data_IF_447156026215
#
_entry.id   IF_447156026215
#
_cell.length_a   1.000
_cell.length_b   1.000
_cell.length_c   1.000
_cell.angle_alpha   90.00
_cell.angle_beta   90.00
_cell.angle_gamma   90.00
#
_symmetry.space_group_name_H-M   'P 1'
#
loop_
_entity.id
_entity.type
_entity.pdbx_description
1 polymer ?
#
# COMPACT_ATOMS: atom_id res chain seq x y z
N UNK A 1 14.83 -1.89 13.73
CA UNK A 1 13.19 -2.00 12.90
C UNK A 1 12.65 -0.22 12.75
N UNK A 2 11.64 0.07 11.52
CA UNK A 2 11.52 0.94 11.52
C UNK A 2 9.63 1.17 11.65
N UNK A 3 9.28 1.83 12.58
CA UNK A 3 8.15 1.69 12.18
C UNK A 3 7.51 3.13 11.68
N UNK A 4 5.65 2.58 11.13
CA UNK A 4 4.74 3.65 10.69
C UNK A 4 3.35 3.51 10.93
N UNK A 5 2.63 4.28 9.92
CA UNK A 5 1.13 4.41 10.23
C UNK A 5 0.98 4.69 8.61
N UNK A 6 -0.23 4.52 8.70
CA UNK A 6 -1.53 4.57 7.06
C UNK A 6 -2.01 5.77 7.40
N UNK A 7 -2.04 6.62 5.91
CA UNK A 7 -3.09 7.64 5.42
C UNK A 7 -3.16 9.01 6.40
N UNK A 8 -3.56 8.86 7.84
CA UNK A 8 -3.97 9.41 8.72
C UNK A 8 -3.11 9.66 10.16
N UNK A 9 -2.88 11.11 10.32
CA UNK A 9 -2.77 10.76 11.91
C UNK A 9 -3.54 12.17 12.43
N UNK A 10 -3.72 11.27 13.74
CA UNK A 10 -5.30 11.68 14.58
C UNK A 10 -4.75 12.63 15.57
N UNK A 11 -5.26 13.65 15.60
CA UNK A 11 -4.74 15.06 16.67
C UNK A 11 -3.32 15.63 15.97
N UNK A 12 -2.92 15.53 14.80
CA UNK A 12 -1.66 17.05 14.30
C UNK A 12 -2.66 18.01 13.37
N UNK A 13 -2.33 19.00 13.74
CA UNK A 13 -3.29 19.70 12.95
C UNK A 13 -2.58 20.11 11.62
N UNK A 14 -3.66 20.75 10.85
CA UNK A 14 -3.78 20.71 9.46
C UNK A 14 -2.94 20.16 8.45
N UNK A 15 -3.45 18.73 8.37
CA UNK A 15 -2.90 17.07 7.96
C UNK A 15 -4.65 16.41 7.95
N UNK A 16 -5.33 17.18 7.59
CA UNK A 16 -7.01 17.04 7.00
C UNK A 16 -7.21 16.96 5.37
N UNK A 17 -6.79 15.75 4.98
CA UNK A 17 -7.26 15.32 3.57
C UNK A 17 -8.40 16.04 3.66
N UNK A 18 -9.04 16.07 2.03
CA UNK A 18 -10.27 16.52 1.63
C UNK A 18 -10.52 16.00 0.30
N UNK A 19 -11.73 15.57 0.23
CA UNK A 19 -12.54 14.75 -0.67
C UNK A 19 -14.17 15.55 -1.65
N UNK A 20 -14.19 14.91 -2.46
CA UNK A 20 -15.34 15.17 -3.08
C UNK A 20 -16.05 14.51 -3.66
N UNK A 21 -17.31 14.68 -3.92
CA UNK A 21 -17.96 13.89 -5.33
C UNK A 21 -18.06 14.20 -6.22
N UNK A 22 -18.40 13.12 -7.07
CA UNK A 22 -18.16 13.07 -8.79
C UNK A 22 -18.44 14.53 -9.23
N UNK A 23 -20.17 14.63 -8.42
CA UNK A 23 -20.79 16.22 -9.18
C UNK A 23 -19.68 16.86 -8.78
N UNK A 24 -19.06 17.17 -7.81
CA UNK A 24 -18.49 18.33 -7.65
C UNK A 24 -17.03 18.45 -7.78
N UNK A 25 -17.02 16.95 -9.12
CA UNK A 25 -15.15 17.23 -9.76
C UNK A 25 -14.62 18.24 -10.79
N UNK A 26 -15.05 19.53 -10.50
CA UNK A 26 -14.72 20.23 -11.56
C UNK A 26 -13.42 20.47 -11.31
N UNK A 27 -12.88 21.36 -12.34
CA UNK A 27 -10.82 21.86 -12.37
C UNK A 27 -10.53 22.71 -11.50
N UNK A 28 -11.52 23.65 -11.10
CA UNK A 28 -10.65 24.42 -9.86
C UNK A 28 -11.19 23.32 -8.44
N UNK A 29 -12.52 23.11 -8.03
CA UNK A 29 -12.78 22.18 -7.06
C UNK A 29 -11.62 21.18 -6.94
N UNK A 30 -10.95 20.14 -8.11
CA UNK A 30 -10.36 19.11 -7.74
C UNK A 30 -8.64 20.30 -7.39
N UNK A 31 -8.09 20.92 -7.53
CA UNK A 31 -7.02 21.88 -7.80
C UNK A 31 -6.87 22.50 -6.72
N UNK A 32 -7.81 23.17 -5.96
CA UNK A 32 -8.34 23.22 -4.52
C UNK A 32 -8.11 22.24 -3.84
N UNK A 33 -8.79 20.81 -4.04
CA UNK A 33 -8.00 19.79 -3.16
C UNK A 33 -7.32 19.22 -3.03
N UNK A 34 -6.77 18.93 -3.89
CA UNK A 34 -5.08 18.57 -4.14
C UNK A 34 -4.53 19.38 -3.67
N UNK A 35 -4.09 20.89 -3.94
CA UNK A 35 -3.19 21.31 -3.24
C UNK A 35 -3.16 21.57 -1.26
N UNK A 36 -4.59 21.63 -0.62
CA UNK A 36 -5.14 21.01 0.42
C UNK A 36 -4.46 19.96 1.04
N UNK A 37 -4.16 18.47 -0.07
CA UNK A 37 -4.11 17.64 0.21
C UNK A 37 -2.55 17.06 0.27
N UNK A 38 -1.84 17.90 -0.98
CA UNK A 38 -0.50 18.18 -0.82
C UNK A 38 0.43 19.12 0.27
N UNK A 39 -0.34 19.81 0.58
CA UNK A 39 -0.12 20.65 2.14
C UNK A 39 -0.08 19.89 3.50
N UNK A 40 -1.44 19.42 3.54
CA UNK A 40 -1.60 18.13 4.50
C UNK A 40 -0.49 17.14 4.48
N UNK A 41 -0.11 16.79 3.31
CA UNK A 41 0.61 15.74 3.23
C UNK A 41 2.20 15.96 3.22
N UNK A 42 2.88 17.17 3.05
CA UNK A 42 3.83 17.98 3.16
C UNK A 42 3.75 17.63 5.05
N UNK A 43 2.75 18.80 5.59
CA UNK A 43 3.12 18.63 7.26
C UNK A 43 3.45 17.41 7.56
N UNK A 44 2.60 16.02 7.98
CA UNK A 44 2.52 14.95 7.85
C UNK A 44 4.08 14.52 7.98
N UNK A 45 4.59 14.50 6.76
CA UNK A 45 6.32 14.43 6.54
C UNK A 45 6.70 15.12 7.57
N UNK A 46 6.68 16.68 7.53
CA UNK A 46 7.12 17.17 8.54
C UNK A 46 6.89 16.64 9.91
N UNK A 47 6.29 16.67 10.78
CA UNK A 47 5.50 15.61 11.94
C UNK A 47 6.45 14.31 11.79
N UNK A 48 6.27 13.74 11.16
CA UNK A 48 7.07 12.00 10.91
C UNK A 48 8.51 12.17 11.10
N UNK A 49 9.39 12.98 10.60
CA UNK A 49 10.72 13.86 10.40
C UNK A 49 11.04 14.01 12.16
N UNK A 50 9.95 14.60 12.52
CA UNK A 50 10.50 15.30 13.36
C UNK A 50 10.14 14.63 14.95
N UNK A 51 9.31 13.25 14.80
CA UNK A 51 9.21 12.05 15.48
C UNK A 51 9.78 10.87 15.22
N UNK A 52 10.60 10.58 14.26
CA UNK A 52 11.46 9.68 13.73
C UNK A 52 10.20 8.94 13.41
N UNK A 53 9.54 8.96 12.61
CA UNK A 53 8.85 7.95 12.21
C UNK A 53 8.99 7.77 10.44
N UNK A 54 10.29 6.64 10.35
CA UNK A 54 10.72 6.29 9.15
C UNK A 54 9.65 5.28 7.93
N UNK A 55 8.62 4.96 8.67
CA UNK A 55 7.44 4.55 7.06
C UNK A 55 6.54 5.16 7.39
N UNK A 56 5.88 5.86 6.05
CA UNK A 56 4.34 6.37 5.99
C UNK A 56 3.80 5.64 4.93
N UNK A 57 2.10 5.15 4.82
CA UNK A 57 1.53 4.74 3.68
C UNK A 57 0.44 6.00 3.38
N UNK A 58 1.17 7.00 2.52
CA UNK A 58 0.55 7.62 1.79
C UNK A 58 -1.02 7.31 1.15
N UNK A 59 -2.06 8.29 1.48
CA UNK A 59 -3.16 7.83 1.14
C UNK A 59 -3.66 8.21 -0.46
N UNK A 60 -4.31 7.02 -1.29
CA UNK A 60 -4.81 7.07 -2.66
C UNK A 60 -5.64 8.26 -2.85
N UNK A 61 -6.76 9.00 -1.96
CA UNK A 61 -6.88 9.95 -2.29
C UNK A 61 -6.31 11.44 -2.49
N UNK A 62 -5.44 11.26 -1.89
CA UNK A 62 -4.19 12.36 -2.23
C UNK A 62 -4.75 13.14 -3.47
N UNK A 63 -4.81 12.39 -4.52
CA UNK A 63 -4.88 13.25 -6.06
C UNK A 63 -6.59 12.59 -6.08
N UNK A 64 -7.98 12.81 -5.85
CA UNK A 64 -9.38 12.60 -5.86
C UNK A 64 -9.16 11.84 -7.49
N UNK A 65 -9.97 11.02 -7.96
CA UNK A 65 -10.18 10.78 -9.33
C UNK A 65 -9.00 10.53 -9.98
N UNK A 66 -7.84 10.44 -9.81
CA UNK A 66 -6.69 10.11 -10.44
C UNK A 66 -6.46 9.34 -11.55
N UNK A 67 -7.21 8.27 -11.22
CA UNK A 67 -7.04 6.95 -12.24
C UNK A 67 -8.65 7.03 -13.17
N UNK A 68 -9.60 7.42 -12.86
CA UNK A 68 -10.64 7.94 -13.10
C UNK A 68 -10.67 9.12 -14.33
N UNK A 69 -11.69 9.13 -15.22
CA UNK A 69 -12.18 9.79 -16.54
C UNK A 69 -12.46 10.98 -15.90
N UNK A 70 -13.10 10.87 -14.43
CA UNK A 70 -13.57 12.40 -13.79
C UNK A 70 -12.66 13.00 -13.90
N UNK A 71 -11.25 12.95 -13.26
CA UNK A 71 -10.35 14.16 -13.30
C UNK A 71 -9.32 13.63 -14.61
N UNK A 72 -9.39 15.31 -15.08
CA UNK A 72 -8.66 16.09 -16.66
C UNK A 72 -7.63 16.91 -16.43
N UNK A 73 -7.58 16.66 -15.00
CA UNK A 73 -6.19 17.62 -14.56
C UNK A 73 -4.54 17.39 -15.01
N UNK A 74 -3.88 17.85 -15.22
CA UNK A 74 -2.84 17.66 -15.24
C UNK A 74 -2.32 17.63 -14.03
N UNK A 75 -1.82 17.15 -13.15
CA UNK A 75 -2.05 17.25 -12.08
C UNK A 75 -0.04 17.27 -11.41
N UNK A 76 -0.03 16.30 -12.50
CA UNK A 76 1.99 16.08 -12.68
C UNK A 76 2.48 17.02 -12.42
N UNK A 77 1.83 18.05 -13.78
CA UNK A 77 2.86 18.99 -14.19
C UNK A 77 2.17 20.67 -13.35
N UNK A 78 0.76 20.43 -12.60
CA UNK A 78 0.20 21.84 -12.21
C UNK A 78 1.13 21.42 -10.71
N UNK A 79 1.41 20.66 -10.35
CA UNK A 79 1.92 20.49 -8.83
C UNK A 79 3.28 19.86 -9.07
N UNK A 80 4.02 20.29 -9.91
CA UNK A 80 5.51 19.61 -9.86
C UNK A 80 6.38 20.20 -8.82
N UNK A 81 6.43 21.49 -8.31
CA UNK A 81 7.02 22.00 -7.35
C UNK A 81 6.59 21.42 -5.84
N UNK A 82 5.65 21.10 -5.70
CA UNK A 82 4.93 20.71 -4.31
C UNK A 82 5.51 19.30 -4.25
N UNK A 83 4.89 18.24 -5.28
CA UNK A 83 5.40 17.07 -5.24
C UNK A 83 7.00 16.51 -5.12
N UNK A 84 7.76 17.66 -6.24
CA UNK A 84 8.73 17.56 -6.18
C UNK A 84 9.80 17.86 -4.48
N UNK A 85 9.06 18.73 -4.27
CA UNK A 85 9.32 19.03 -2.41
C UNK A 85 9.00 18.30 -1.23
N UNK A 86 7.74 17.74 -1.86
CA UNK A 86 7.32 16.63 -1.05
C UNK A 86 8.62 15.10 -0.38
N UNK A 87 9.09 14.66 -2.01
CA UNK A 87 10.10 14.35 -2.87
C UNK A 87 11.15 14.22 -1.46
N UNK A 88 11.44 15.79 -1.75
CA UNK A 88 12.97 15.86 -1.25
C UNK A 88 12.97 15.63 0.57
N UNK A 89 12.01 16.26 1.19
CA UNK A 89 11.27 15.94 2.61
C UNK A 89 11.41 14.77 2.75
N UNK A 90 10.53 14.09 2.28
CA UNK A 90 10.77 12.51 2.48
C UNK A 90 12.18 11.80 2.27
N UNK A 91 12.71 11.83 1.11
CA UNK A 91 14.45 11.49 1.43
C UNK A 91 15.27 12.13 2.54
N UNK A 92 15.17 13.67 2.70
CA UNK A 92 16.33 14.27 3.41
C UNK A 92 15.92 13.20 5.27
N UNK A 93 14.72 13.07 5.02
CA UNK A 93 14.04 12.55 6.43
C UNK A 93 14.43 11.13 6.35
N UNK A 94 15.06 10.45 5.70
CA UNK A 94 15.17 8.58 5.47
C UNK A 94 14.02 7.89 5.57
N UNK A 95 12.99 8.47 5.42
CA UNK A 95 11.91 7.90 5.51
C UNK A 95 11.34 6.95 4.06
N UNK A 96 10.46 5.74 4.19
CA UNK A 96 10.39 5.00 3.54
C UNK A 96 8.80 5.28 3.14
N UNK A 97 8.19 5.86 2.14
CA UNK A 97 6.69 5.72 1.90
C UNK A 97 5.94 4.44 0.99
N UNK A 98 4.82 3.97 1.20
CA UNK A 98 4.23 2.86 0.52
C UNK A 98 2.97 3.73 -0.11
N UNK A 99 2.30 3.24 -0.75
CA UNK A 99 0.55 3.44 -0.74
C UNK A 99 -0.06 1.80 -1.01
N UNK A 100 -0.90 1.55 -0.76
CA UNK A 100 -2.17 0.61 -0.84
C UNK A 100 -3.28 0.54 -1.63
N UNK A 101 -3.48 0.66 -2.95
CA UNK A 101 -4.91 0.53 -3.43
C UNK A 101 -5.68 0.04 -3.22
N UNK A 102 -7.08 0.42 -2.98
CA UNK A 102 -8.38 0.11 -1.98
C UNK A 102 -8.46 -1.44 -2.75
N UNK A 103 -10.04 -2.04 -2.34
CA UNK A 103 -10.54 -3.16 -2.32
C UNK A 103 -11.16 -3.17 -3.88
N UNK A 104 -10.89 -2.10 -4.49
CA UNK A 104 -11.13 -2.10 -5.81
C UNK A 104 -10.09 -2.02 -7.01
N UNK A 105 -9.38 -2.60 -6.87
CA UNK A 105 -8.13 -2.66 -7.51
C UNK A 105 -7.54 -3.62 -7.84
N UNK A 106 -8.60 -4.53 -8.23
CA UNK A 106 -8.28 -6.01 -8.59
C UNK A 106 -7.90 -6.84 -10.16
N UNK A 107 -6.44 -6.65 -10.08
CA UNK A 107 -6.23 -7.59 -11.20
C UNK A 107 -6.55 -8.66 -11.71
N UNK A 108 -6.83 -9.60 -10.82
CA UNK A 108 -7.34 -10.90 -11.34
C UNK A 108 -8.81 -11.30 -11.71
N UNK A 109 -9.63 -9.96 -11.86
CA UNK A 109 -10.56 -10.03 -11.80
C UNK A 109 -11.06 -10.79 -13.37
N UNK A 110 -12.06 -11.31 -13.10
CA UNK A 110 -12.56 -11.89 -14.72
C UNK A 110 -13.16 -11.57 -16.22
N UNK A 111 -13.82 -9.77 -15.38
CA UNK A 111 -13.61 -9.25 -16.20
C UNK A 111 -12.60 -7.81 -16.58
N UNK A 112 -12.49 -7.44 -18.10
CA UNK A 112 -11.59 -6.99 -18.76
C UNK A 112 -11.62 -5.39 -17.96
N UNK A 113 -13.18 -4.82 -17.93
CA UNK A 113 -13.10 -3.38 -17.80
C UNK A 113 -12.58 -2.99 -16.19
N UNK A 114 -12.82 -4.30 -15.07
CA UNK A 114 -12.56 -4.09 -13.69
C UNK A 114 -10.21 -3.99 -13.71
N UNK A 115 -10.11 -4.73 -14.63
CA UNK A 115 -8.89 -5.33 -14.21
C UNK A 115 -8.04 -3.54 -15.34
N UNK A 116 -8.62 -3.41 -16.48
CA UNK A 116 -8.21 -1.90 -17.04
C UNK A 116 -8.10 -1.00 -16.35
N UNK A 117 -9.51 -0.72 -15.08
CA UNK A 117 -9.30 0.11 -14.37
C UNK A 117 -8.71 -0.04 -12.79
N UNK A 118 -8.17 -1.55 -12.91
CA UNK A 118 -7.16 -1.69 -11.78
C UNK A 118 -5.21 -1.50 -12.33
N UNK A 119 -5.40 -1.41 -13.63
CA UNK A 119 -4.15 -0.93 -14.32
C UNK A 119 -4.07 0.71 -14.34
N UNK A 120 -5.05 1.53 -14.62
CA UNK A 120 -5.02 2.92 -14.15
C UNK A 120 -4.92 3.25 -13.21
N UNK A 121 -5.62 2.72 -12.07
CA UNK A 121 -4.89 2.83 -11.06
C UNK A 121 -3.67 2.53 -10.28
N UNK A 122 -2.84 1.29 -10.95
CA UNK A 122 -1.69 1.01 -10.47
C UNK A 122 -0.42 2.28 -10.92
N UNK A 123 -0.99 2.47 -12.07
CA UNK A 123 -0.53 4.03 -13.22
C UNK A 123 -0.45 4.66 -12.28
N UNK A 124 -1.73 5.44 -11.66
CA UNK A 124 -1.42 6.62 -11.02
C UNK A 124 -0.44 6.84 -9.75
N UNK A 125 -0.80 5.23 -8.97
CA UNK A 125 0.09 5.12 -7.75
C UNK A 125 1.84 5.12 -8.11
N UNK A 126 2.34 4.61 -9.05
CA UNK A 126 3.53 4.66 -9.66
C UNK A 126 3.78 5.74 -10.09
N UNK A 127 2.93 6.75 -11.31
CA UNK A 127 3.13 7.90 -11.22
C UNK A 127 3.36 9.08 -10.20
N UNK A 128 2.47 9.01 -9.33
CA UNK A 128 2.01 10.22 -7.84
C UNK A 128 4.09 9.96 -7.45
N UNK A 129 4.37 8.78 -7.34
CA UNK A 129 5.68 8.55 -6.89
C UNK A 129 6.82 8.93 -7.97
N UNK A 130 6.82 8.82 -8.79
CA UNK A 130 7.71 9.09 -10.02
C UNK A 130 7.79 10.59 -9.68
N UNK A 131 6.68 11.01 -9.83
CA UNK A 131 6.27 12.80 -9.60
C UNK A 131 6.91 13.27 -7.94
N UNK A 132 7.07 12.46 -7.33
CA UNK A 132 7.81 12.94 -6.17
C UNK A 132 9.25 12.62 -6.24
N UNK A 133 10.26 12.21 -7.15
CA UNK A 133 11.23 11.88 -7.14
C UNK A 133 11.88 10.83 -6.51
N UNK A 134 10.57 9.63 -6.00
CA UNK A 134 10.86 9.17 -5.23
C UNK A 134 11.43 7.16 -6.32
N UNK A 135 12.35 6.54 -5.81
CA UNK A 135 13.19 5.52 -6.14
C UNK A 135 11.85 3.93 -6.13
N UNK A 136 12.33 3.11 -6.61
CA UNK A 136 11.62 2.22 -6.41
C UNK A 136 11.28 0.58 -4.82
N UNK A 137 12.66 1.75 -4.21
CA UNK A 137 12.13 1.60 -2.44
C UNK A 137 11.15 1.43 -2.13
N UNK A 138 9.94 2.66 -3.12
CA UNK A 138 8.66 3.01 -2.39
C UNK A 138 7.58 2.39 -3.02
N UNK A 139 7.00 1.57 -2.19
CA UNK A 139 5.89 -0.23 -2.20
C UNK A 139 4.27 0.26 -2.59
N UNK A 140 3.48 -0.30 -3.56
CA UNK A 140 2.73 -0.22 -4.11
C UNK A 140 2.26 -1.63 -3.21
N UNK A 141 1.37 -1.47 -2.55
CA UNK A 141 1.30 -2.95 -1.86
C UNK A 141 -0.62 -3.65 -2.19
N UNK A 142 -0.21 -4.90 -2.93
CA UNK A 142 -2.02 -4.85 -3.58
C UNK A 142 -2.23 -6.44 -3.09
N UNK A 143 -3.05 -7.06 -2.89
CA UNK A 143 -3.81 -8.17 -2.65
C UNK A 143 -3.99 -8.86 -3.92
N UNK A 144 -4.40 -10.26 -3.62
CA UNK A 144 -4.12 -11.27 -4.76
C UNK A 144 -5.94 -10.69 -5.65
N UNK A 145 -6.87 -10.73 -4.72
CA UNK A 145 -8.17 -10.37 -5.24
C UNK A 145 -8.81 -11.18 -5.32
N UNK A 146 -10.49 -11.86 -5.76
CA UNK A 146 -11.10 -12.95 -6.03
C UNK A 146 -10.40 -14.48 -5.87
N UNK A 147 -11.25 -15.38 -5.43
CA UNK A 147 -11.18 -16.92 -5.85
C UNK A 147 -12.07 -16.82 -7.09
N UNK A 148 -13.10 -16.36 -7.35
CA UNK A 148 -14.10 -16.47 -8.30
C UNK A 148 -14.53 -17.83 -8.82
N UNK A 149 -14.69 -18.50 -7.62
CA UNK A 149 -15.22 -20.19 -7.80
C UNK A 149 -14.02 -21.22 -7.98
N UNK A 150 -12.50 -20.54 -8.19
CA UNK A 150 -11.55 -21.43 -8.52
C UNK A 150 -9.96 -20.65 -8.41
N UNK A 151 -9.52 -20.98 -7.41
CA UNK A 151 -8.32 -20.22 -6.91
C UNK A 151 -7.03 -20.08 -8.09
N UNK A 152 -7.35 -21.97 -8.44
CA UNK A 152 -6.11 -21.58 -9.81
C UNK A 152 -6.26 -20.68 -11.17
N UNK A 153 -7.60 -21.21 -11.46
CA UNK A 153 -7.45 -20.12 -12.52
C UNK A 153 -7.54 -18.50 -12.30
N UNK A 154 -7.81 -18.48 -10.93
CA UNK A 154 -7.71 -16.82 -10.42
C UNK A 154 -6.42 -16.12 -10.35
N UNK A 155 -5.77 -17.63 -9.63
CA UNK A 155 -3.98 -17.09 -9.92
C UNK A 155 -3.68 -16.83 -11.47
N UNK A 156 -3.82 -17.96 -12.18
CA UNK A 156 -3.45 -17.52 -13.39
C UNK A 156 -3.74 -16.53 -14.22
N UNK A 157 -4.97 -15.67 -13.82
CA UNK A 157 -5.36 -14.47 -14.09
C UNK A 157 -4.66 -13.51 -13.58
N UNK A 158 -4.33 -13.66 -12.53
CA UNK A 158 -3.42 -12.92 -11.67
C UNK A 158 -1.98 -12.50 -12.48
N UNK A 159 -1.38 -13.81 -12.98
CA UNK A 159 0.05 -14.15 -12.91
C UNK A 159 -0.02 -13.23 -15.03
N UNK A 160 -1.01 -13.55 -15.24
CA UNK A 160 -1.07 -12.97 -16.76
C UNK A 160 -0.96 -11.76 -16.68
N UNK A 161 -2.51 -11.46 -16.40
CA UNK A 161 -2.45 -9.51 -16.51
C UNK A 161 -0.82 -9.00 -15.75
N UNK A 162 -0.29 -9.19 -14.01
CA UNK A 162 0.61 -8.94 -14.36
C UNK A 162 2.36 -8.96 -15.27
N UNK A 163 1.91 -9.91 -15.85
CA UNK A 163 2.96 -9.93 -16.91
C UNK A 163 2.83 -9.31 -17.71
N UNK A 164 1.47 -8.39 -18.07
CA UNK A 164 1.03 -7.29 -19.26
C UNK A 164 1.66 -5.73 -18.29
N UNK A 165 1.81 -5.70 -16.88
CA UNK A 165 2.01 -4.20 -16.47
C UNK A 165 3.36 -3.81 -16.70
N UNK A 166 3.29 -2.41 -16.89
CA UNK A 166 4.34 -1.76 -17.09
C UNK A 166 5.71 -1.74 -16.06
N UNK A 167 6.98 -1.49 -16.58
CA UNK A 167 8.37 -2.14 -15.93
C UNK A 167 7.77 -1.45 -14.77
N UNK A 168 7.91 0.22 -14.77
CA UNK A 168 7.87 0.79 -13.55
C UNK A 168 6.87 0.86 -12.39
N UNK A 169 5.57 -0.09 -12.85
CA UNK A 169 4.79 -0.71 -11.59
C UNK A 169 5.41 -1.91 -11.37
N UNK A 170 6.10 -2.73 -12.37
CA UNK A 170 6.28 -3.67 -11.77
C UNK A 170 7.45 -3.77 -10.76
N UNK A 171 8.55 -2.96 -10.64
CA UNK A 171 9.40 -2.49 -9.63
C UNK A 171 8.61 -1.76 -8.40
N UNK A 172 7.88 -1.73 -8.83
CA UNK A 172 6.86 -1.20 -7.15
C UNK A 172 6.36 -2.08 -6.56
N UNK A 173 5.56 -2.82 -7.08
CA UNK A 173 4.48 -3.54 -6.97
C UNK A 173 4.48 -4.48 -5.64
N UNK A 174 4.55 -4.90 -4.90
CA UNK A 174 4.54 -6.09 -3.84
C UNK A 174 3.23 -6.61 -3.35
N UNK A 175 3.31 -7.88 -3.63
CA UNK A 175 2.25 -8.54 -2.88
C UNK A 175 1.66 -9.08 -1.48
N UNK A 176 0.62 -8.88 -1.00
CA UNK A 176 -0.17 -9.41 0.58
C UNK A 176 -0.84 -10.46 0.95
N UNK A 177 -0.92 -11.25 2.01
CA UNK A 177 -1.83 -11.79 2.19
C UNK A 177 -3.17 -11.44 3.03
N UNK A 178 -4.11 -11.90 2.64
CA UNK A 178 -5.36 -11.60 2.95
C UNK A 178 -5.86 -12.64 4.16
N UNK A 179 -7.41 -12.08 4.88
CA UNK A 179 -7.77 -13.25 5.60
C UNK A 179 -8.51 -14.28 5.46
N UNK A 180 -8.99 -14.01 4.18
CA UNK A 180 -10.30 -15.23 3.17
C UNK A 180 -9.19 -15.79 2.17
N UNK A 181 -9.02 -15.20 1.16
CA UNK A 181 -8.98 -15.92 -0.26
C UNK A 181 -7.30 -16.30 -0.54
N UNK A 182 -6.08 -15.52 0.19
CA UNK A 182 -4.91 -16.07 -0.03
C UNK A 182 -4.51 -15.91 0.54
N UNK A 183 -3.98 -16.89 2.05
CA UNK A 183 -3.09 -17.13 2.63
C UNK A 183 -1.12 -16.82 2.49
N UNK A 184 -0.35 -16.73 3.29
CA UNK A 184 0.93 -16.51 2.88
C UNK A 184 1.36 -17.43 1.74
N UNK A 185 0.87 -18.95 2.16
CA UNK A 185 2.02 -19.82 1.39
C UNK A 185 1.37 -19.03 -0.38
N UNK A 186 -0.09 -19.10 -0.73
CA UNK A 186 -0.43 -18.94 -1.65
C UNK A 186 0.58 -17.47 -2.47
N UNK A 187 0.75 -16.60 -1.55
CA UNK A 187 1.22 -15.55 -2.13
C UNK A 187 3.23 -15.52 -2.02
N UNK A 188 3.49 -16.41 -1.70
CA UNK A 188 5.01 -16.76 -1.49
C UNK A 188 5.04 -17.80 -3.23
N UNK A 189 4.30 -18.53 -3.23
CA UNK A 189 3.68 -19.29 -4.26
C UNK A 189 3.81 -18.39 -5.86
N UNK A 190 3.12 -17.34 -5.39
CA UNK A 190 3.11 -16.30 -6.87
C UNK A 190 4.36 -15.29 -6.61
N UNK A 191 4.74 -15.29 -5.52
CA UNK A 191 6.11 -14.17 -5.50
C UNK A 191 7.21 -14.92 -5.98
N UNK A 192 7.84 -16.00 -6.07
CA UNK A 192 8.20 -16.93 -6.19
C UNK A 192 8.47 -17.25 -7.95
N UNK A 193 6.77 -17.58 -8.20
CA UNK A 193 6.95 -17.39 -10.05
C UNK A 193 7.02 -15.98 -10.80
N UNK A 194 6.76 -14.81 -9.76
CA UNK A 194 6.75 -13.78 -10.81
C UNK A 194 8.14 -12.98 -10.37
N UNK A 195 9.13 -13.08 -9.23
CA UNK A 195 10.06 -12.32 -8.34
C UNK A 195 9.32 -11.26 -7.81
N UNK A 196 8.04 -10.94 -7.40
CA UNK A 196 8.04 -9.80 -6.48
C UNK A 196 7.46 -10.41 -5.21
N UNK A 197 8.13 -9.25 -4.48
CA UNK A 197 8.14 -8.92 -2.71
C UNK A 197 6.97 -9.63 -2.15
N UNK A 198 7.08 -10.21 -1.19
CA UNK A 198 5.37 -10.29 -0.66
C UNK A 198 5.76 -9.57 0.82
N UNK A 199 4.45 -9.15 1.39
CA UNK A 199 4.04 -8.73 2.65
C UNK A 199 3.64 -9.82 3.50
N UNK A 200 4.09 -10.21 4.47
CA UNK A 200 3.99 -10.80 5.64
C UNK A 200 2.75 -9.70 6.60
N UNK A 201 1.09 -9.85 6.24
CA UNK A 201 0.30 -9.52 7.24
C UNK A 201 -0.18 -10.36 8.54
N UNK A 202 0.18 -9.91 9.86
CA UNK A 202 0.11 -10.92 11.20
C UNK A 202 -1.49 -11.13 11.30
N UNK A 203 -2.27 -10.47 11.24
CA UNK A 203 -3.99 -10.53 11.69
C UNK A 203 -4.28 -11.35 10.64
N UNK A 204 -3.96 -11.19 8.88
CA UNK A 204 -4.81 -11.42 8.43
C UNK A 204 -4.28 -13.28 7.73
N UNK A 205 -3.22 -13.65 8.58
CA UNK A 205 -2.35 -14.91 8.98
C UNK A 205 -3.05 -15.49 9.71
N UNK A 206 -3.40 -15.08 11.22
CA UNK A 206 -4.20 -15.26 11.99
C UNK A 206 -5.78 -15.86 11.69
N UNK A 207 -6.26 -15.01 10.58
CA UNK A 207 -7.37 -15.77 9.97
C UNK A 207 -7.66 -16.58 9.07
N UNK A 208 -6.34 -16.61 8.27
CA UNK A 208 -6.20 -17.24 7.05
C UNK A 208 -4.65 -17.81 7.49
N UNK A 209 -4.46 -18.78 8.07
CA UNK A 209 -3.19 -19.43 8.09
C UNK A 209 -2.71 -20.28 6.63
N UNK A 210 -1.88 -20.36 6.41
CA UNK A 210 -1.34 -21.53 5.43
C UNK A 210 -0.71 -22.35 6.03
N UNK A 211 -0.09 -22.44 7.61
CA UNK A 211 -0.23 -23.52 8.44
C UNK A 211 -0.04 -23.31 9.75
N UNK A 212 -1.30 -23.89 10.10
CA UNK A 212 -1.31 -23.07 11.60
C UNK A 212 -0.47 -23.72 12.81
N UNK A 213 0.88 -24.39 12.63
CA UNK A 213 1.67 -25.10 13.57
C UNK A 213 2.98 -23.55 13.23
N UNK A 214 2.70 -23.08 12.11
CA UNK A 214 4.10 -22.14 12.38
C UNK A 214 3.64 -20.69 12.44
N UNK A 215 5.00 -20.58 13.41
CA UNK A 215 4.52 -19.26 13.87
C UNK A 215 4.93 -17.81 12.88
N UNK A 216 4.40 -16.65 12.92
CA UNK A 216 4.75 -15.22 12.47
C UNK A 216 6.03 -15.01 12.14
N UNK A 217 6.93 -15.83 13.13
CA UNK A 217 8.42 -15.37 13.23
C UNK A 217 8.94 -16.39 11.55
N UNK A 218 8.40 -17.39 11.40
CA UNK A 218 8.67 -18.58 10.60
C UNK A 218 8.55 -17.76 9.07
N UNK A 219 7.11 -17.12 8.83
CA UNK A 219 6.61 -16.50 8.04
C UNK A 219 7.36 -15.11 6.86
N UNK A 220 7.53 -13.90 8.88
CA UNK A 220 8.13 -13.05 8.07
C UNK A 220 9.88 -13.69 7.32
N UNK A 221 10.50 -14.59 8.15
CA UNK A 221 11.87 -15.19 7.39
C UNK A 221 11.31 -15.93 6.21
N UNK A 222 10.47 -16.60 5.60
CA UNK A 222 10.20 -16.61 4.53
C UNK A 222 9.60 -15.69 3.13
N UNK A 223 8.98 -14.96 3.85
CA UNK A 223 8.35 -12.92 3.22
C UNK A 223 10.07 -12.82 2.97
N UNK A 224 10.65 -12.89 3.74
CA UNK A 224 12.14 -11.63 3.71
C UNK A 224 13.38 -12.27 2.75
N UNK A 225 12.71 -13.63 1.88
CA UNK A 225 13.40 -14.15 1.24
C UNK A 225 13.15 -13.53 -0.35
N UNK A 226 12.17 -12.97 -0.38
CA UNK A 226 11.51 -12.82 -2.07
C UNK A 226 11.64 -11.25 -2.00
N UNK A 227 12.32 -10.54 -0.87
CA UNK A 227 13.00 -8.85 -1.45
C UNK A 227 14.31 -8.94 -1.66
N UNK A 228 14.67 -8.44 -2.71
CA UNK A 228 16.34 -7.50 -2.93
C UNK A 228 16.71 -6.96 -2.56
N UNK A 229 17.70 -6.10 -2.37
CA UNK A 229 18.43 -5.12 -2.34
C UNK A 229 17.93 -3.59 -2.95
N UNK A 230 17.03 -3.47 -4.33
CA UNK A 230 16.65 -3.21 -5.00
C UNK A 230 15.04 -2.68 -4.41
N UNK A 231 14.47 -3.38 -3.69
CA UNK A 231 13.59 -3.49 -2.73
C UNK A 231 13.58 -2.41 -1.43
N UNK A 232 14.31 -2.63 -1.42
CA UNK A 232 14.79 -2.42 0.08
C UNK A 232 14.63 -2.88 1.01
N UNK A 233 14.52 -3.06 2.17
CA UNK A 233 14.30 -3.62 3.65
C UNK A 233 13.09 -4.45 3.55
N UNK A 234 12.68 -5.13 4.19
CA UNK A 234 11.67 -5.88 3.97
C UNK A 234 10.12 -5.08 5.02
N UNK A 235 9.15 -5.04 4.01
CA UNK A 235 7.78 -4.27 4.87
C UNK A 235 7.10 -5.62 5.23
N UNK A 236 6.29 -5.72 6.29
CA UNK A 236 5.34 -6.22 7.05
C UNK A 236 4.33 -5.31 7.43
N UNK A 237 3.00 -6.25 7.71
CA UNK A 237 2.13 -5.18 7.94
C UNK A 237 1.49 -5.74 9.51
N UNK A 238 1.31 -4.91 10.70
CA UNK A 238 1.14 -5.55 12.13
C UNK A 238 -0.07 -4.86 12.36
N UNK A 239 -0.96 -5.44 12.78
CA UNK A 239 -2.76 -5.26 13.43
C UNK A 239 -3.23 -6.28 14.18
N UNK A 240 -4.10 -6.12 15.15
CA UNK A 240 -4.31 -6.73 15.87
C UNK A 240 -6.05 -6.62 15.58
N UNK A 241 -6.65 -7.81 16.31
CA UNK A 241 -7.84 -7.79 16.13
C UNK A 241 -8.68 -7.00 16.89
N UNK A 242 -9.73 -6.15 16.59
CA UNK A 242 -10.61 -5.37 17.44
C UNK A 242 -11.97 -5.97 18.11
N UNK A 243 -11.53 -6.39 19.15
CA UNK A 243 -12.11 -7.46 20.20
C UNK A 243 -14.21 -7.04 19.94
N UNK A 244 -14.40 -6.24 19.43
CA UNK A 244 -15.98 -6.36 19.57
C UNK A 244 -16.54 -5.85 18.06
N UNK A 245 -15.54 -6.01 17.29
CA UNK A 245 -15.83 -5.93 15.80
C UNK A 245 -15.79 -7.39 15.15
N UNK A 246 -16.51 -7.74 13.69
CA UNK A 246 -15.94 -9.19 12.77
C UNK A 246 -14.35 -9.48 13.07
N UNK A 247 -14.02 -10.11 12.99
CA UNK A 247 -13.19 -10.40 12.42
C UNK A 247 -12.21 -10.02 11.19
N UNK A 248 -11.08 -9.94 11.19
CA UNK A 248 -10.50 -8.64 10.58
C UNK A 248 -10.41 -7.40 10.57
N UNK A 249 -10.79 -6.98 12.07
CA UNK A 249 -11.36 -5.67 11.83
C UNK A 249 -9.93 -5.12 12.83
N UNK A 250 -9.68 -4.35 12.24
CA UNK A 250 -8.41 -3.60 13.46
C UNK A 250 -8.83 -2.89 14.62
N UNK A 251 -8.14 -3.19 15.42
CA UNK A 251 -8.09 -2.33 17.04
C UNK A 251 -7.86 -0.58 16.62
N UNK A 252 -8.07 -0.07 17.61
CA UNK A 252 -8.38 1.88 17.48
C UNK A 252 -6.84 2.09 17.93
N UNK A 253 -6.05 0.85 18.76
CA UNK A 253 -4.95 1.18 18.97
C UNK A 253 -4.06 0.23 19.17
N UNK A 254 -2.73 -0.14 18.79
CA UNK A 254 -1.99 -1.28 19.10
C UNK A 254 -1.64 -1.28 20.78
N UNK A 255 -1.98 -2.92 21.16
CA UNK A 255 -1.76 -3.06 22.83
C UNK A 255 -0.51 -3.34 22.82
N UNK A 256 0.64 -2.68 23.79
CA UNK A 256 1.81 -2.35 23.26
C UNK A 256 2.93 -3.62 23.56
N UNK A 257 2.28 -4.33 24.87
CA UNK A 257 2.57 -5.97 25.44
C UNK A 257 2.73 -6.71 24.54
N UNK A 258 1.45 -7.13 23.75
CA UNK A 258 1.59 -8.01 22.12
C UNK A 258 2.40 -7.75 21.12
N UNK A 259 2.90 -6.32 21.14
CA UNK A 259 3.60 -5.79 20.10
C UNK A 259 4.57 -6.04 20.05
N UNK A 260 5.14 -6.00 21.43
CA UNK A 260 6.41 -6.21 21.95
C UNK A 260 6.77 -7.76 21.73
N UNK A 261 5.78 -8.24 22.51
CA UNK A 261 6.17 -10.01 22.20
C UNK A 261 6.13 -9.97 20.49
N UNK A 262 5.73 -9.74 19.86
CA UNK A 262 5.55 -10.00 18.43
C UNK A 262 6.99 -9.78 17.75
N UNK A 263 7.39 -8.23 18.12
CA UNK A 263 8.81 -7.76 18.24
C UNK A 263 9.65 -8.42 18.24
N UNK A 264 9.91 -9.21 19.42
CA UNK A 264 11.04 -9.97 20.53
C UNK A 264 11.06 -11.28 19.49
N UNK A 265 10.19 -11.83 19.24
CA UNK A 265 9.76 -13.07 17.92
C UNK A 265 10.25 -13.18 17.14
N UNK A 266 10.21 -11.66 15.81
CA UNK A 266 10.69 -11.72 14.68
C UNK A 266 11.74 -10.81 14.82
N UNK A 267 12.89 -10.65 15.42
CA UNK A 267 13.53 -10.02 15.89
C UNK A 267 14.94 -11.41 15.75
N UNK A 268 14.80 -12.21 16.81
CA UNK A 268 15.53 -13.76 16.75
C UNK A 268 15.96 -13.95 15.49
#
# INVERSE_FOLDING_TARGET
MSIGYACLSVGVPNTKFKSCIQANATDENLTRIIANNLDSLSNLIDYNIENEIKLFRISSDLIPFASSPVNKLDWQHLFASELTAIGNKILAGNMRVSMHPGQYTVLNSPKDDVVERAVADLEYHTALLDAMGLCKKHKIVLHIGGVYGDKCTAVERFVKNYLLLNKNIKERLVIENDDKSYHVGDVLNISETLHIPAIYDNLHNNLNPADSAKEDAYWVLMCKKTWSTNDGLQKIHYSQQNETKRAGSHSETIKISEFIAFYNRVQG
#
